data_IF_458491322382
#
_entry.id   IF_458491322382
#
_cell.length_a   1.000
_cell.length_b   1.000
_cell.length_c   1.000
_cell.angle_alpha   90.00
_cell.angle_beta   90.00
_cell.angle_gamma   90.00
#
_symmetry.space_group_name_H-M   'P 1'
#
loop_
_entity.id
_entity.type
_entity.pdbx_description
1 polymer ?
#
# COMPACT_ATOMS: atom_id res chain seq x y z
N UNK A 1 11.18 -18.56 -2.99
CA UNK A 1 11.57 -16.96 -2.27
C UNK A 1 11.51 -15.94 -3.22
N UNK A 2 10.28 -15.56 -3.50
CA UNK A 2 9.81 -14.78 -3.32
C UNK A 2 10.98 -12.85 -3.69
N UNK A 3 10.47 -11.96 -4.18
CA UNK A 3 11.16 -10.82 -4.35
C UNK A 3 10.58 -10.26 -3.09
N UNK A 4 11.45 -8.97 -2.52
CA UNK A 4 11.07 -8.35 -1.52
C UNK A 4 9.90 -7.32 -1.71
N UNK A 5 9.31 -7.00 -0.65
CA UNK A 5 8.31 -6.46 -1.28
C UNK A 5 8.52 -5.25 -1.09
N UNK A 6 7.57 -4.24 -2.27
CA UNK A 6 7.86 -3.20 -2.67
C UNK A 6 7.01 -1.70 -2.84
N UNK A 7 7.31 -0.73 -2.62
CA UNK A 7 6.22 0.75 -2.89
C UNK A 7 6.34 0.63 -4.27
N UNK A 8 4.46 0.87 -4.45
CA UNK A 8 4.19 1.04 -6.25
C UNK A 8 4.03 2.19 -5.83
N UNK A 9 3.62 2.85 -6.53
CA UNK A 9 3.34 3.85 -6.96
C UNK A 9 2.49 4.14 -7.97
N UNK A 10 1.18 4.74 -7.75
CA UNK A 10 -0.37 4.45 -9.29
C UNK A 10 0.63 5.29 -10.17
N UNK A 11 0.36 4.76 -11.14
CA UNK A 11 0.99 6.01 -12.46
C UNK A 11 -0.41 6.04 -13.09
N UNK A 12 -1.64 5.35 -12.68
CA UNK A 12 -2.93 5.76 -13.60
C UNK A 12 -3.28 7.81 -13.71
N UNK A 13 -3.84 7.66 -14.36
CA UNK A 13 -4.50 9.50 -13.65
C UNK A 13 -5.66 8.94 -12.92
N UNK A 14 -6.59 8.22 -12.95
CA UNK A 14 -7.78 8.37 -11.82
C UNK A 14 -7.35 7.01 -10.93
N UNK A 15 -8.24 6.37 -9.96
CA UNK A 15 -7.72 5.34 -9.25
C UNK A 15 -7.84 4.31 -9.80
N UNK A 16 -6.98 3.18 -9.04
CA UNK A 16 -6.88 1.83 -9.66
C UNK A 16 -8.42 1.46 -8.94
N UNK A 17 -8.79 0.08 -9.93
CA UNK A 17 -10.03 -0.55 -9.27
C UNK A 17 -9.68 -1.23 -8.50
N UNK A 18 -10.31 -1.93 -7.65
CA UNK A 18 -10.46 -3.06 -6.39
C UNK A 18 -9.82 -3.80 -7.08
N UNK A 19 -10.19 -4.56 -8.26
CA UNK A 19 -9.49 -5.93 -8.45
C UNK A 19 -7.83 -4.87 -8.95
N UNK A 20 -7.41 -4.24 -9.28
CA UNK A 20 -6.11 -3.62 -9.42
C UNK A 20 -5.19 -3.46 -8.38
N UNK A 21 -5.92 -2.87 -7.30
CA UNK A 21 -5.68 -2.38 -6.08
C UNK A 21 -5.29 -3.93 -5.26
N UNK A 22 -6.01 -5.11 -5.17
CA UNK A 22 -6.29 -6.28 -4.71
C UNK A 22 -4.54 -6.96 -5.55
N UNK A 23 -4.75 -7.09 -6.27
CA UNK A 23 -3.67 -7.76 -7.39
C UNK A 23 -2.20 -7.09 -6.87
N UNK A 24 -2.10 -5.98 -6.55
CA UNK A 24 -0.54 -5.41 -5.69
C UNK A 24 -0.43 -5.24 -4.97
N UNK A 25 -1.54 -5.33 -4.03
CA UNK A 25 -1.24 -5.99 -2.58
C UNK A 25 -1.56 -7.36 -2.04
N UNK A 26 -1.82 -7.89 -3.02
CA UNK A 26 -1.74 -9.61 -2.89
C UNK A 26 -3.08 -10.33 -2.41
N UNK A 27 -4.11 -9.00 -1.94
CA UNK A 27 -5.07 -9.37 -1.12
C UNK A 27 -6.39 -8.43 -0.75
N UNK A 28 -7.32 -8.17 0.34
CA UNK A 28 -8.18 -7.36 0.22
C UNK A 28 -7.20 -6.55 0.65
N UNK A 29 -7.86 -5.10 0.64
CA UNK A 29 -6.95 -3.86 0.71
C UNK A 29 -7.52 -3.08 2.12
N UNK A 30 -6.53 -2.46 2.29
CA UNK A 30 -6.27 -1.88 3.95
C UNK A 30 -5.83 -0.57 3.55
N UNK A 31 -6.88 0.62 4.32
CA UNK A 31 -6.03 1.93 4.34
C UNK A 31 -5.30 2.19 5.46
N UNK A 32 -4.18 2.78 5.68
CA UNK A 32 -3.53 3.31 6.61
C UNK A 32 -3.75 4.72 6.75
N UNK A 33 -3.82 4.70 8.30
CA UNK A 33 -4.64 5.98 8.29
C UNK A 33 -3.81 7.06 8.41
N UNK A 34 -3.82 8.05 8.07
CA UNK A 34 -3.52 9.25 7.52
C UNK A 34 -1.95 9.60 8.62
N UNK A 35 -2.41 9.37 10.00
CA UNK A 35 -1.76 9.91 11.01
C UNK A 35 -0.54 8.57 10.96
N UNK A 36 -0.26 7.70 10.42
CA UNK A 36 0.25 6.69 9.81
C UNK A 36 1.87 6.65 9.06
N UNK A 37 1.12 7.59 7.81
CA UNK A 37 2.36 8.15 7.44
C UNK A 37 2.43 9.33 6.73
N UNK A 38 3.51 9.91 5.74
CA UNK A 38 3.95 10.80 6.05
C UNK A 38 3.91 11.76 4.28
N UNK A 39 3.23 11.17 3.75
CA UNK A 39 2.55 11.27 2.38
C UNK A 39 1.47 12.44 2.52
N UNK A 40 1.43 13.57 2.07
CA UNK A 40 -0.01 14.33 2.28
C UNK A 40 -0.96 14.44 1.00
N UNK A 41 -2.21 14.37 0.78
CA UNK A 41 -2.98 14.07 0.20
C UNK A 41 -2.72 12.51 -0.92
N UNK A 42 -2.80 11.51 -0.02
CA UNK A 42 -2.01 10.29 -0.27
C UNK A 42 -2.80 8.93 0.30
N UNK A 43 -3.60 8.13 -0.28
CA UNK A 43 -3.67 6.95 0.19
C UNK A 43 -2.56 5.80 0.63
N UNK A 44 -2.42 5.16 1.30
CA UNK A 44 -1.45 4.15 1.13
C UNK A 44 -2.03 3.07 1.75
N UNK A 45 -2.16 1.86 0.71
CA UNK A 45 -3.14 1.01 0.56
C UNK A 45 -1.96 -0.34 0.91
N UNK A 46 -2.66 -0.98 1.82
CA UNK A 46 -2.10 -2.98 1.86
C UNK A 46 -2.57 -3.77 2.28
N UNK A 47 -2.04 -5.20 1.68
CA UNK A 47 -3.02 -6.39 2.18
C UNK A 47 -3.58 -6.23 4.01
N UNK A 48 -4.70 -6.42 3.86
CA UNK A 48 -5.57 -6.44 4.90
C UNK A 48 -5.32 -7.55 6.10
N UNK A 49 -4.78 -8.55 5.46
CA UNK A 49 -4.50 -10.05 5.90
C UNK A 49 -2.61 -10.01 5.84
N UNK A 50 -2.29 -8.95 5.64
CA UNK A 50 -0.62 -9.53 5.65
C UNK A 50 0.08 -9.65 6.53
N UNK A 51 -0.04 -9.72 8.24
CA UNK A 51 0.35 -10.33 9.20
C UNK A 51 -0.25 -11.46 9.90
N UNK A 52 -1.38 -11.79 9.18
CA UNK A 52 -1.77 -13.55 9.19
C UNK A 52 -1.41 -13.98 8.09
N UNK A 53 -1.22 -13.85 7.25
CA UNK A 53 -0.30 -14.53 6.26
C UNK A 53 1.04 -14.36 5.99
N UNK A 54 1.60 -13.98 7.08
CA UNK A 54 3.06 -13.85 7.34
C UNK A 54 3.77 -13.76 6.43
N UNK A 55 3.43 -12.02 5.36
CA UNK A 55 4.01 -11.50 4.40
C UNK A 55 5.18 -10.92 5.05
N UNK A 56 6.36 -10.43 4.66
CA UNK A 56 7.35 -10.01 4.87
C UNK A 56 7.47 -8.06 5.06
N UNK A 57 8.08 -7.73 5.63
CA UNK A 57 8.01 -6.37 6.38
C UNK A 57 8.56 -6.14 5.54
N UNK A 58 7.93 -4.52 4.82
CA UNK A 58 8.49 -4.11 3.56
C UNK A 58 9.21 -2.89 4.18
N UNK A 59 10.34 -3.19 3.86
CA UNK A 59 11.82 -2.34 4.48
C UNK A 59 11.72 -0.91 4.00
N UNK A 60 11.45 -0.84 2.42
CA UNK A 60 10.99 0.29 1.58
C UNK A 60 10.24 1.54 2.10
N UNK A 61 8.86 0.69 2.78
CA UNK A 61 8.21 1.46 3.16
C UNK A 61 8.21 2.86 4.31
N UNK A 62 9.14 1.85 5.28
CA UNK A 62 9.71 3.10 6.62
C UNK A 62 9.97 3.89 6.09
N UNK A 63 10.30 4.90 4.54
CA UNK A 63 10.29 5.96 4.42
C UNK A 63 9.13 6.59 4.21
N UNK A 64 8.14 6.25 3.98
CA UNK A 64 6.91 6.71 3.66
C UNK A 64 5.94 6.68 5.26
N UNK A 65 5.90 5.36 5.89
CA UNK A 65 5.11 5.05 6.99
C UNK A 65 5.92 4.93 8.50
N UNK A 66 5.14 5.59 9.45
CA UNK A 66 5.73 5.21 10.93
C UNK A 66 5.54 4.39 11.41
N UNK A 67 4.90 3.02 10.90
CA UNK A 67 4.51 1.68 11.24
C UNK A 67 4.81 0.85 10.12
N UNK A 68 5.45 -0.67 10.99
CA UNK A 68 5.70 -1.58 9.88
C UNK A 68 4.60 -1.67 8.89
N UNK A 69 4.62 -1.95 7.96
CA UNK A 69 3.88 -2.61 6.88
C UNK A 69 4.06 -3.73 6.12
N UNK A 70 3.63 -4.76 5.96
CA UNK A 70 3.58 -6.00 5.54
C UNK A 70 3.07 -6.24 3.93
N UNK A 71 4.17 -6.59 3.49
CA UNK A 71 3.34 -7.04 1.77
C UNK A 71 4.39 -5.56 0.84
N UNK A 72 3.37 -5.45 0.24
CA UNK A 72 3.35 -4.30 -1.06
C UNK A 72 2.79 -3.67 -0.73
N UNK A 73 3.08 -2.30 -1.07
CA UNK A 73 2.60 -1.06 -0.60
C UNK A 73 2.21 -0.35 -1.70
N UNK A 74 0.64 0.14 -2.01
CA UNK A 74 0.52 0.99 -2.88
C UNK A 74 0.03 2.17 -2.40
N UNK A 75 0.36 3.09 -3.51
CA UNK A 75 0.63 4.60 -3.09
C UNK A 75 -0.47 5.81 -4.19
N UNK A 76 -1.19 5.84 -4.09
CA UNK A 76 -2.13 6.88 -4.38
C UNK A 76 -2.14 8.07 -4.13
N UNK A 77 -1.75 9.22 -5.18
CA UNK A 77 -2.01 10.31 -4.76
C UNK A 77 -2.92 11.24 -5.50
N UNK A 78 -3.51 12.23 -4.67
CA UNK A 78 -4.16 13.36 -5.89
C UNK A 78 -5.40 12.44 -6.21
N UNK A 79 -5.57 13.14 -7.30
CA UNK A 79 -6.79 12.37 -7.68
C UNK A 79 -7.14 10.95 -7.68
N UNK A 80 -5.89 10.14 -7.60
CA UNK A 80 -5.65 8.87 -7.78
C UNK A 80 -6.49 8.19 -6.28
N UNK A 81 -6.83 8.63 -5.67
CA UNK A 81 -7.09 8.41 -4.26
C UNK A 81 -8.60 7.97 -4.29
N UNK A 82 -8.31 6.63 -3.31
CA UNK A 82 -9.83 6.14 -3.53
C UNK A 82 -11.28 7.05 -2.73
N UNK A 83 -11.06 8.20 -2.01
CA UNK A 83 -11.58 8.70 -1.52
C UNK A 83 -11.76 10.05 -2.24
#
# INVERSE_FOLDING_TARGET
MGEAPKVVHWEGKEPPTLEEAQEIVGGNIELVGDYCHKIKDADIIVNEEGLILGLDINIAAFKICTIPLMGNVLVLKGKQRLQ
#
